data_IF_759789520245
#
_entry.id   IF_759789520245
#
_cell.length_a   1.000
_cell.length_b   1.000
_cell.length_c   1.000
_cell.angle_alpha   90.00
_cell.angle_beta   90.00
_cell.angle_gamma   90.00
#
_symmetry.space_group_name_H-M   'P 1'
#
loop_
_entity.id
_entity.type
_entity.pdbx_description
1 polymer ?
#
# COMPACT_ATOMS: atom_id res chain seq x y z
N UNK A 1 -8.35 -0.14 -39.19
CA UNK A 1 -8.49 1.08 -38.86
C UNK A 1 -7.24 1.41 -38.89
N UNK A 2 -6.89 2.61 -38.95
CA UNK A 2 -5.72 3.53 -38.33
C UNK A 2 -5.54 3.86 -36.90
N UNK A 3 -4.42 3.48 -36.30
CA UNK A 3 -3.91 3.64 -35.05
C UNK A 3 -4.63 5.21 -34.50
N UNK A 4 -4.36 6.09 -34.93
CA UNK A 4 -5.02 7.58 -34.28
C UNK A 4 -6.84 7.52 -34.77
N UNK A 5 -7.30 6.65 -35.83
CA UNK A 5 -9.18 6.72 -35.66
C UNK A 5 -9.21 5.60 -34.71
N UNK A 6 -8.57 4.80 -34.21
CA UNK A 6 -8.82 4.10 -32.87
C UNK A 6 -8.48 4.53 -31.78
N UNK A 7 -7.63 5.58 -31.45
CA UNK A 7 -7.63 6.35 -30.04
C UNK A 7 -8.82 7.51 -30.05
N UNK A 8 -8.49 8.10 -31.44
CA UNK A 8 -10.07 8.95 -31.45
C UNK A 8 -11.37 8.74 -31.11
N UNK A 9 -11.68 7.37 -31.95
CA UNK A 9 -12.34 6.50 -31.22
C UNK A 9 -12.97 6.75 -29.31
N UNK A 10 -11.73 5.58 -29.33
CA UNK A 10 -11.80 5.47 -27.48
C UNK A 10 -11.93 6.71 -26.56
N UNK A 11 -11.39 7.76 -27.71
CA UNK A 11 -11.21 9.58 -26.56
C UNK A 11 -12.53 9.86 -26.53
N UNK A 12 -13.56 9.65 -27.75
CA UNK A 12 -15.02 10.16 -27.52
C UNK A 12 -15.66 9.39 -27.00
N UNK A 13 -15.81 8.10 -26.70
CA UNK A 13 -16.45 6.94 -25.76
C UNK A 13 -15.74 7.47 -24.18
N UNK A 14 -14.63 7.96 -24.07
CA UNK A 14 -14.14 7.50 -22.70
C UNK A 14 -14.46 9.14 -22.55
N UNK A 15 -14.06 10.20 -23.17
CA UNK A 15 -14.58 11.55 -22.61
C UNK A 15 -16.10 12.11 -22.62
N UNK A 16 -16.39 12.16 -23.53
CA UNK A 16 -17.94 12.30 -23.47
C UNK A 16 -18.34 11.46 -22.96
N UNK A 17 -18.78 10.15 -22.29
CA UNK A 17 -19.89 9.81 -21.85
C UNK A 17 -19.54 10.13 -20.37
N UNK A 18 -20.78 10.04 -19.35
CA UNK A 18 -21.29 10.18 -18.20
C UNK A 18 -21.14 8.95 -17.14
N UNK A 19 -20.13 9.15 -16.21
CA UNK A 19 -20.36 8.19 -15.32
C UNK A 19 -21.30 7.33 -14.91
N UNK A 20 -21.79 6.24 -15.07
CA UNK A 20 -22.52 5.46 -13.58
C UNK A 20 -21.33 5.08 -12.95
N UNK A 21 -22.75 5.14 -11.70
CA UNK A 21 -21.50 5.13 -10.54
C UNK A 21 -22.11 4.11 -9.42
N UNK A 22 -21.93 3.30 -8.95
CA UNK A 22 -22.84 2.57 -7.84
C UNK A 22 -21.57 2.48 -6.37
N UNK A 23 -22.73 2.35 -5.57
CA UNK A 23 -21.48 1.69 -3.97
C UNK A 23 -21.41 0.51 -3.88
N UNK A 24 -20.24 0.20 -3.34
CA UNK A 24 -19.18 -0.86 -3.47
C UNK A 24 -19.27 -1.49 -1.66
N UNK A 25 -19.25 -2.61 -1.85
CA UNK A 25 -19.36 -3.33 -0.37
C UNK A 25 -17.92 -3.78 -0.32
N UNK A 26 -17.63 -5.08 -1.44
CA UNK A 26 -16.70 -5.66 -1.49
C UNK A 26 -15.84 -5.10 -2.54
N UNK A 27 -14.09 -5.14 -2.61
CA UNK A 27 -13.43 -4.58 -3.54
C UNK A 27 -13.77 -5.57 -4.72
N UNK A 28 -14.19 -4.74 -5.87
CA UNK A 28 -14.31 -5.30 -7.71
C UNK A 28 -13.04 -5.80 -8.01
N UNK A 29 -13.78 -6.66 -8.62
CA UNK A 29 -12.91 -7.83 -9.80
C UNK A 29 -12.93 -6.74 -11.05
N UNK A 30 -11.84 -7.01 -12.53
CA UNK A 30 -12.18 -6.24 -13.36
C UNK A 30 -13.34 -6.44 -14.28
N UNK A 31 -13.89 -7.56 -14.15
CA UNK A 31 -14.80 -8.17 -14.84
C UNK A 31 -16.07 -7.37 -14.25
N UNK A 32 -15.74 -7.25 -13.05
CA UNK A 32 -17.29 -6.38 -12.45
C UNK A 32 -17.47 -4.87 -13.29
N UNK A 33 -16.46 -4.03 -13.33
CA UNK A 33 -16.36 -2.55 -13.61
C UNK A 33 -15.97 -2.62 -15.47
N UNK A 34 -16.98 -2.10 -16.06
CA UNK A 34 -16.92 -1.62 -17.27
C UNK A 34 -15.16 -0.74 -18.20
N UNK A 35 -15.15 -1.17 -18.95
CA UNK A 35 -13.96 -0.56 -19.71
C UNK A 35 -14.98 0.25 -20.33
N UNK A 36 -16.10 -0.24 -21.17
CA UNK A 36 -17.13 1.09 -21.85
C UNK A 36 -18.62 0.60 -21.40
N UNK A 37 -19.19 1.26 -21.70
CA UNK A 37 -19.23 3.16 -21.17
C UNK A 37 -18.59 3.15 -19.64
N UNK A 38 -17.95 4.35 -19.60
CA UNK A 38 -17.95 4.79 -18.34
C UNK A 38 -18.23 3.90 -17.22
N UNK A 39 -17.77 3.16 -16.06
CA UNK A 39 -18.56 2.57 -14.81
C UNK A 39 -17.51 2.59 -13.51
N UNK A 40 -17.23 3.24 -12.27
CA UNK A 40 -17.14 2.99 -11.14
C UNK A 40 -17.69 2.68 -9.72
N UNK A 41 -17.27 1.68 -9.18
CA UNK A 41 -17.80 1.70 -8.24
C UNK A 41 -17.50 2.19 -7.02
N UNK A 42 -18.00 3.39 -6.30
CA UNK A 42 -17.47 3.74 -5.46
C UNK A 42 -17.19 3.36 -3.71
N UNK A 43 -16.50 3.25 -2.80
CA UNK A 43 -15.58 2.24 -1.60
C UNK A 43 -15.46 3.87 -1.10
N UNK A 44 -16.09 3.25 0.65
CA UNK A 44 -15.25 3.93 1.65
C UNK A 44 -14.95 2.90 2.29
N UNK A 45 -12.99 3.11 2.06
CA UNK A 45 -12.34 1.97 2.42
C UNK A 45 -10.92 2.35 2.89
N UNK A 46 -9.97 1.50 3.47
CA UNK A 46 -9.00 2.02 4.18
C UNK A 46 -7.82 1.29 2.85
N UNK A 47 -7.00 2.02 2.58
CA UNK A 47 -6.06 2.14 1.14
C UNK A 47 -4.50 1.81 2.41
N UNK A 48 -4.15 0.64 1.45
CA UNK A 48 -2.16 0.28 2.41
C UNK A 48 -1.79 0.13 1.15
N UNK A 49 -0.65 1.16 1.85
CA UNK A 49 0.80 0.81 0.87
C UNK A 49 1.83 0.00 2.01
N UNK A 50 2.53 -1.27 1.40
CA UNK A 50 3.72 -1.25 1.85
C UNK A 50 5.52 -1.53 1.10
N UNK A 51 5.93 -0.66 0.62
CA UNK A 51 6.63 -0.36 -0.39
C UNK A 51 8.20 -0.81 0.60
N UNK A 52 9.02 -1.04 -0.19
CA UNK A 52 10.46 -1.63 -0.13
C UNK A 52 11.53 -0.54 -0.04
N UNK A 53 12.32 -0.63 0.87
CA UNK A 53 13.30 0.82 1.10
C UNK A 53 14.58 0.27 0.50
N UNK A 54 14.75 1.26 -0.11
CA UNK A 54 16.39 1.07 -0.75
C UNK A 54 15.96 0.20 -2.22
N UNK A 55 15.30 -0.36 -3.02
CA UNK A 55 14.80 -0.46 -3.89
C UNK A 55 16.31 -0.27 -5.11
N UNK A 56 16.55 0.82 -4.88
CA UNK A 56 17.13 1.82 -5.77
C UNK A 56 18.61 1.32 -5.85
N UNK A 57 19.20 1.36 -4.39
CA UNK A 57 20.54 0.84 -4.04
C UNK A 57 20.51 -0.80 -4.68
N UNK A 58 19.32 -1.23 -4.00
CA UNK A 58 19.29 -3.24 -4.26
C UNK A 58 19.68 -3.04 -5.32
N UNK A 59 18.81 -2.73 -6.63
CA UNK A 59 19.19 -2.97 -7.80
C UNK A 59 20.03 -2.35 -9.06
N UNK A 60 20.98 -0.87 -8.39
CA UNK A 60 21.93 -1.20 -8.68
C UNK A 60 23.52 -1.39 -7.88
N UNK A 61 23.51 -1.77 -6.57
CA UNK A 61 24.63 -2.44 -6.31
C UNK A 61 24.98 -3.68 -5.96
N UNK A 62 23.34 -4.46 -6.19
CA UNK A 62 23.13 -6.16 -6.48
C UNK A 62 23.18 -6.47 -7.51
N UNK A 63 23.24 -8.21 -7.57
CA UNK A 63 23.19 -8.83 -8.94
C UNK A 63 21.11 -9.06 -8.71
N UNK A 64 21.16 -9.35 -9.91
CA UNK A 64 19.62 -9.22 -10.31
C UNK A 64 19.08 -10.53 -9.39
N UNK A 65 19.90 -11.42 -8.95
CA UNK A 65 19.66 -12.38 -8.42
C UNK A 65 19.19 -12.32 -6.67
N UNK A 66 20.05 -11.63 -6.18
CA UNK A 66 19.75 -11.21 -5.03
C UNK A 66 18.75 -10.07 -4.83
N UNK A 67 18.61 -9.23 -5.46
CA UNK A 67 17.70 -8.33 -5.77
C UNK A 67 16.39 -9.09 -5.55
N UNK A 68 16.29 -10.02 -6.52
CA UNK A 68 15.07 -10.74 -6.98
C UNK A 68 14.63 -11.64 -5.62
N UNK A 69 16.03 -11.98 -4.64
CA UNK A 69 15.67 -12.94 -3.82
C UNK A 69 15.08 -12.20 -2.63
N UNK A 70 15.37 -10.79 -2.26
CA UNK A 70 14.33 -9.81 -1.48
C UNK A 70 13.35 -9.01 -1.72
N UNK A 71 12.84 -8.73 -2.95
CA UNK A 71 11.99 -8.10 -3.09
C UNK A 71 11.16 -9.17 -3.30
N UNK A 72 10.85 -10.52 -3.65
CA UNK A 72 10.37 -11.84 -3.81
C UNK A 72 9.86 -12.26 -1.98
N UNK A 73 11.09 -12.42 -1.96
CA UNK A 73 10.84 -12.35 0.20
C UNK A 73 10.02 -11.46 0.74
N UNK A 74 9.96 -10.15 0.30
CA UNK A 74 9.54 -8.97 0.99
C UNK A 74 7.95 -8.65 0.71
N UNK A 75 7.88 -8.96 -0.56
CA UNK A 75 6.47 -8.76 -0.95
C UNK A 75 5.59 -10.08 -0.71
N UNK A 76 6.26 -11.01 -0.50
CA UNK A 76 5.44 -12.43 0.21
C UNK A 76 4.99 -12.28 1.28
N UNK A 77 5.76 -11.74 1.88
CA UNK A 77 5.66 -11.54 3.82
C UNK A 77 4.58 -10.80 3.89
N UNK A 78 4.58 -9.84 3.20
CA UNK A 78 3.90 -9.06 3.32
C UNK A 78 2.48 -8.55 2.92
N UNK A 79 2.81 -9.90 1.91
CA UNK A 79 1.12 -9.93 1.08
C UNK A 79 0.75 -11.11 2.14
N UNK A 80 1.40 -12.22 2.01
CA UNK A 80 0.20 -12.94 3.32
C UNK A 80 0.30 -12.70 4.48
N UNK A 81 0.98 -11.74 5.41
CA UNK A 81 0.24 -10.76 6.45
C UNK A 81 -1.34 -10.37 5.87
N UNK A 82 -1.04 -9.13 5.03
CA UNK A 82 -2.37 -8.59 3.93
C UNK A 82 -3.70 -9.53 4.62
N UNK A 83 -3.41 -10.59 3.70
CA UNK A 83 -4.37 -11.50 3.20
C UNK A 83 -5.05 -12.32 4.50
N UNK A 84 -4.18 -12.77 5.96
CA UNK A 84 -4.34 -13.39 6.95
C UNK A 84 -5.46 -11.73 7.76
N UNK A 85 -5.29 -10.56 7.39
CA UNK A 85 -6.14 -10.17 8.18
C UNK A 85 -7.01 -9.23 7.24
N UNK A 86 -7.52 -10.03 5.94
CA UNK A 86 -8.67 -9.56 5.54
C UNK A 86 -8.18 -8.68 4.69
N UNK A 87 -7.06 -8.02 4.26
CA UNK A 87 -6.86 -7.31 3.27
C UNK A 87 -6.62 -8.02 1.74
N UNK A 88 -7.82 -7.10 1.16
CA UNK A 88 -7.48 -7.26 -0.92
C UNK A 88 -6.61 -7.09 -1.02
N UNK A 89 -5.89 -7.62 -1.74
CA UNK A 89 -4.81 -6.81 -2.53
C UNK A 89 -4.96 -6.47 -4.28
N UNK A 90 -4.74 -5.55 -4.59
CA UNK A 90 -4.95 -4.77 -5.47
C UNK A 90 -3.89 -4.70 -6.87
N UNK A 91 -2.98 -4.59 -6.14
CA UNK A 91 -1.42 -4.19 -7.69
C UNK A 91 -0.63 -4.98 -6.64
N UNK A 92 0.68 -5.12 -7.44
CA UNK A 92 2.04 -5.06 -7.07
C UNK A 92 2.55 -3.79 -7.97
N UNK A 93 3.56 -3.11 -6.93
CA UNK A 93 3.94 -2.26 -8.32
C UNK A 93 5.44 -2.03 -8.19
N UNK A 94 6.26 -2.58 -8.98
CA UNK A 94 7.56 -3.04 -8.82
C UNK A 94 7.80 -3.75 -7.18
N UNK A 95 8.21 -3.15 -6.40
CA UNK A 95 8.93 -3.73 -4.84
C UNK A 95 7.67 -3.27 -3.79
N UNK A 96 6.46 -2.62 -4.31
CA UNK A 96 5.09 -2.19 -3.74
C UNK A 96 4.09 -3.43 -3.59
N UNK A 97 3.16 -3.32 -2.72
CA UNK A 97 2.18 -3.84 -2.50
C UNK A 97 1.04 -3.18 -2.31
N UNK A 98 0.01 -2.86 -2.85
CA UNK A 98 -1.44 -2.37 -2.75
C UNK A 98 -2.92 -3.27 -2.14
N UNK A 99 -3.29 -2.93 -1.18
CA UNK A 99 -4.01 -3.54 -0.22
C UNK A 99 -5.25 -2.66 -0.62
N UNK A 100 -6.99 -3.41 0.19
CA UNK A 100 -7.82 -2.83 0.65
C UNK A 100 -8.36 -3.43 1.49
N UNK A 101 -8.58 -2.37 2.74
CA UNK A 101 -9.60 -3.22 3.52
C UNK A 101 -10.67 -2.34 3.90
N UNK A 102 -11.92 -3.19 3.90
CA UNK A 102 -13.11 -3.24 3.77
C UNK A 102 -14.35 -3.14 4.88
N UNK A 103 -13.45 -4.23 5.58
CA UNK A 103 -14.55 -4.96 6.37
C UNK A 103 -14.06 -4.39 8.11
N UNK A 104 -14.97 -4.76 8.86
CA UNK A 104 -15.14 -4.75 10.02
C UNK A 104 -13.98 -3.53 10.72
N UNK A 105 -13.65 -3.82 11.38
CA UNK A 105 -12.45 -2.31 12.24
C UNK A 105 -11.54 -2.31 11.04
N UNK A 106 -11.50 -1.64 10.21
CA UNK A 106 -10.55 -1.49 8.98
C UNK A 106 -9.39 -0.66 9.07
N UNK A 107 -9.59 -0.11 10.21
CA UNK A 107 -8.52 0.94 10.35
C UNK A 107 -7.67 0.59 11.49
N UNK A 108 -8.32 -0.14 12.04
CA UNK A 108 -7.48 -1.05 13.27
C UNK A 108 -6.51 -1.91 12.40
N UNK A 109 -7.17 -2.80 11.83
CA UNK A 109 -7.01 -4.54 11.54
C UNK A 109 -5.87 -3.80 10.65
N UNK A 110 -5.81 -2.86 9.49
CA UNK A 110 -4.82 -2.30 8.53
C UNK A 110 -3.70 -1.74 9.62
N UNK A 111 -4.12 -0.65 10.75
CA UNK A 111 -2.58 -0.57 11.30
C UNK A 111 -1.86 -1.85 12.06
N UNK A 112 -2.88 -2.83 12.71
CA UNK A 112 -1.86 -3.41 13.10
C UNK A 112 -1.40 -4.47 12.22
N UNK A 113 -1.70 -4.84 11.25
CA UNK A 113 -1.32 -5.22 9.67
C UNK A 113 0.35 -4.98 9.27
N UNK A 114 0.15 -3.32 9.73
CA UNK A 114 1.46 -3.03 9.50
C UNK A 114 2.72 -2.90 10.19
N UNK A 115 1.71 -2.77 11.41
CA UNK A 115 3.21 -3.15 12.64
C UNK A 115 3.69 -4.71 12.62
N UNK A 116 2.83 -5.78 12.61
CA UNK A 116 3.35 -7.24 11.84
C UNK A 116 4.27 -7.21 10.98
N UNK A 117 3.77 -6.65 9.47
CA UNK A 117 5.10 -6.29 8.61
C UNK A 117 6.26 -5.81 9.10
N UNK A 118 6.05 -4.59 9.92
CA UNK A 118 7.60 -3.91 10.36
C UNK A 118 8.51 -5.38 11.42
N UNK A 119 7.31 -6.12 12.24
CA UNK A 119 8.26 -6.84 12.93
C UNK A 119 8.71 -8.27 11.79
N UNK A 120 7.94 -8.56 10.75
CA UNK A 120 8.33 -9.78 10.30
C UNK A 120 9.29 -9.46 9.41
N UNK A 121 9.55 -7.72 8.88
CA UNK A 121 10.61 -7.59 8.28
C UNK A 121 11.69 -7.70 8.82
N UNK A 122 12.11 -6.98 10.28
CA UNK A 122 13.15 -6.86 11.12
C UNK A 122 13.82 -8.43 11.44
N UNK A 123 12.76 -9.17 12.12
CA UNK A 123 13.12 -10.27 12.82
C UNK A 123 12.97 -11.72 12.26
N UNK A 124 12.27 -11.35 10.83
CA UNK A 124 12.34 -12.72 10.04
C UNK A 124 12.67 -12.70 8.87
N UNK A 125 12.36 -11.57 8.23
CA UNK A 125 13.23 -11.21 6.70
C UNK A 125 14.59 -10.99 6.37
N UNK A 126 14.70 -10.11 7.36
CA UNK A 126 16.09 -9.77 7.23
C UNK A 126 17.57 -10.69 7.68
N UNK A 127 16.94 -11.39 9.07
CA UNK A 127 17.87 -12.54 9.48
C UNK A 127 17.89 -13.35 8.53
N UNK A 128 16.79 -14.08 7.76
CA UNK A 128 16.97 -15.31 6.67
C UNK A 128 17.69 -14.82 5.68
N UNK A 129 17.72 -13.83 5.20
CA UNK A 129 18.06 -13.04 3.87
C UNK A 129 19.82 -13.16 4.55
N UNK A 130 20.05 -12.76 5.59
CA UNK A 130 21.38 -12.43 5.84
C UNK A 130 22.26 -13.37 6.13
N UNK A 131 21.75 -14.66 6.57
CA UNK A 131 22.17 -16.00 7.20
C UNK A 131 22.82 -16.77 5.03
N UNK A 132 21.78 -16.11 4.14
CA UNK A 132 21.98 -16.77 2.98
C UNK A 132 22.86 -16.18 1.80
N UNK A 133 22.81 -14.53 1.95
CA UNK A 133 23.20 -13.71 1.45
C UNK A 133 24.10 -12.28 2.13
N UNK A 134 25.12 -13.05 2.60
CA UNK A 134 25.61 -12.31 3.57
C UNK A 134 26.36 -11.07 2.83
N UNK A 135 26.11 -10.77 1.58
CA UNK A 135 26.82 -9.49 1.23
C UNK A 135 25.54 -8.39 1.78
N UNK A 136 25.01 -8.89 1.72
CA UNK A 136 23.60 -7.66 2.09
C UNK A 136 23.93 -7.08 3.61
N UNK A 137 24.32 -7.81 4.18
CA UNK A 137 25.06 -7.44 5.73
C UNK A 137 26.16 -6.74 5.63
N UNK A 138 27.17 -7.25 5.00
CA UNK A 138 28.08 -6.36 4.54
C UNK A 138 28.50 -5.17 4.33
N UNK A 139 27.46 -4.74 3.04
CA UNK A 139 27.08 -3.99 2.49
C UNK A 139 26.00 -3.19 3.30
N UNK A 140 25.48 -3.34 4.80
CA UNK A 140 24.64 -2.69 5.53
C UNK A 140 23.38 -2.19 5.06
N UNK A 141 22.64 -3.46 4.20
CA UNK A 141 21.69 -3.02 3.30
C UNK A 141 20.11 -3.48 4.03
N UNK A 142 19.80 -2.77 5.35
CA UNK A 142 18.74 -3.15 6.13
C UNK A 142 17.18 -3.59 5.33
N UNK A 143 17.09 -4.57 5.21
CA UNK A 143 15.62 -5.12 4.50
C UNK A 143 14.24 -4.71 5.37
N UNK A 144 13.91 -3.72 4.98
CA UNK A 144 12.66 -3.32 5.50
C UNK A 144 11.67 -2.60 5.00
N UNK A 145 10.32 -2.55 5.00
CA UNK A 145 9.70 -1.71 4.28
C UNK A 145 8.54 -0.94 5.34
N UNK A 146 8.29 -0.04 4.60
CA UNK A 146 8.04 1.42 4.78
C UNK A 146 5.90 1.36 4.56
N UNK A 147 5.26 1.62 5.37
CA UNK A 147 3.69 1.20 5.86
C UNK A 147 3.34 2.66 5.75
N UNK A 148 2.35 2.76 4.57
CA UNK A 148 1.25 4.17 4.21
C UNK A 148 -0.32 3.94 4.27
N UNK A 149 -0.69 4.28 5.12
CA UNK A 149 -2.29 3.64 5.39
C UNK A 149 -3.23 5.31 5.53
N UNK A 150 -4.22 4.90 4.76
CA UNK A 150 -5.17 6.53 4.65
C UNK A 150 -6.31 5.92 4.48
N UNK A 151 -7.47 6.11 5.12
CA UNK A 151 -8.86 6.00 5.25
C UNK A 151 -9.64 7.14 4.27
N UNK A 152 -10.84 6.77 3.47
CA UNK A 152 -11.85 7.95 2.66
C UNK A 152 -12.77 6.94 1.32
N UNK A 153 -13.30 8.09 0.92
CA UNK A 153 -13.97 7.35 -0.09
C UNK A 153 -12.98 7.72 -1.25
N UNK A 154 -13.40 6.70 -2.61
CA UNK A 154 -13.01 6.52 -3.63
C UNK A 154 -13.27 5.77 -4.76
N UNK A 155 -12.84 6.03 -5.84
CA UNK A 155 -13.65 5.56 -6.75
C UNK A 155 -13.11 4.52 -8.08
N UNK A 156 -13.48 2.89 -7.92
CA UNK A 156 -12.37 2.10 -8.41
C UNK A 156 -13.04 1.95 -10.09
N UNK A 157 -12.29 2.50 -11.26
CA UNK A 157 -12.47 2.58 -12.55
C UNK A 157 -11.80 1.42 -13.22
N UNK A 158 -11.91 0.91 -14.38
CA UNK A 158 -11.18 -0.19 -15.14
C UNK A 158 -10.52 0.91 -15.97
N UNK A 159 -9.29 0.75 -16.29
CA UNK A 159 -8.66 1.13 -17.51
C UNK A 159 -7.35 0.56 -17.97
N UNK A 160 -7.46 0.58 -19.03
CA UNK A 160 -6.30 0.06 -19.98
C UNK A 160 -6.85 -0.04 -21.82
N UNK A 161 -6.90 -1.05 -22.55
CA UNK A 161 -7.02 -1.39 -23.31
C UNK A 161 -7.98 -2.56 -23.69
N UNK A 162 -8.87 -3.42 -24.86
CA UNK A 162 -9.09 -4.25 -24.60
C UNK A 162 -8.82 -5.23 -24.54
N UNK A 163 -8.74 -6.56 -24.07
CA UNK A 163 -7.88 -7.88 -23.31
C UNK A 163 -7.00 -7.47 -22.68
N UNK A 164 -6.73 -6.31 -22.29
CA UNK A 164 -5.64 -5.73 -21.19
C UNK A 164 -5.96 -4.84 -20.23
N UNK A 165 -6.21 -4.72 -19.46
CA UNK A 165 -6.85 -3.83 -18.54
C UNK A 165 -7.00 -3.97 -16.71
N UNK A 166 -6.71 -3.37 -16.33
CA UNK A 166 -6.68 -3.27 -15.05
C UNK A 166 -7.49 -2.49 -13.69
N UNK A 167 -7.85 -2.74 -12.80
CA UNK A 167 -8.70 -1.41 -11.67
C UNK A 167 -7.58 -0.72 -11.59
N UNK A 168 -8.35 0.67 -11.67
CA UNK A 168 -7.50 2.18 -10.52
C UNK A 168 -8.62 2.52 -10.06
N UNK A 169 -7.87 2.98 -8.87
CA UNK A 169 -8.60 3.65 -7.46
C UNK A 169 -8.37 5.07 -7.84
N UNK A 170 -9.76 5.85 -7.90
CA UNK A 170 -9.02 7.62 -7.83
C UNK A 170 -9.83 8.04 -6.74
N UNK A 171 -9.42 8.85 -5.73
CA UNK A 171 -9.84 9.69 -4.73
C UNK A 171 -8.50 9.72 -3.90
N UNK A 172 -8.66 10.55 -2.81
CA UNK A 172 -7.51 11.32 -2.07
C UNK A 172 -6.52 9.89 -1.13
N UNK A 173 -7.77 9.24 -0.84
CA UNK A 173 -7.32 8.26 0.48
C UNK A 173 -5.99 7.04 -0.26
N UNK A 174 -6.25 6.37 -1.81
CA UNK A 174 -5.37 5.84 -2.10
C UNK A 174 -4.20 6.70 -2.42
N UNK A 175 -4.00 7.97 -2.91
CA UNK A 175 -2.92 8.32 -3.34
C UNK A 175 -2.04 8.71 -1.78
N UNK A 176 -2.81 9.26 -0.86
CA UNK A 176 -2.19 9.37 0.18
C UNK A 176 -1.53 8.89 1.01
N UNK A 177 -1.99 6.98 0.76
CA UNK A 177 -1.69 5.82 1.39
C UNK A 177 -0.18 5.84 0.61
N UNK A 178 -0.36 5.80 -0.75
CA UNK A 178 0.91 5.73 -1.27
C UNK A 178 2.00 6.85 -0.98
N UNK A 179 1.76 8.11 -0.86
CA UNK A 179 2.95 8.40 -0.50
C UNK A 179 3.23 8.45 0.93
N UNK A 180 2.60 8.46 1.75
CA UNK A 180 2.89 8.00 3.32
C UNK A 180 3.91 6.46 3.11
N UNK A 181 3.87 6.30 1.99
CA UNK A 181 4.36 4.86 2.26
C UNK A 181 6.23 5.01 1.49
N UNK A 182 5.89 6.52 0.67
CA UNK A 182 7.14 6.71 -0.01
C UNK A 182 8.09 7.78 1.19
N UNK A 183 7.47 7.87 2.30
CA UNK A 183 8.29 8.85 2.97
C UNK A 183 9.34 8.52 3.62
N UNK A 184 10.91 8.87 3.50
CA UNK A 184 11.98 8.41 4.24
C UNK A 184 12.59 9.60 5.13
N UNK A 185 12.15 8.85 6.22
CA UNK A 185 12.86 9.96 8.15
C UNK A 185 14.24 9.46 7.87
N UNK A 186 15.00 10.88 8.09
CA UNK A 186 16.24 10.87 8.59
C UNK A 186 16.85 9.71 9.32
N UNK A 187 16.31 9.12 10.27
CA UNK A 187 16.43 7.90 10.82
C UNK A 187 16.27 6.42 10.57
N UNK A 188 15.30 6.53 9.15
CA UNK A 188 14.32 5.32 9.09
C UNK A 188 14.03 4.19 10.57
N UNK A 189 13.70 5.61 11.28
CA UNK A 189 13.25 4.62 12.42
C UNK A 189 11.48 4.51 12.51
N UNK A 190 10.86 5.17 11.71
CA UNK A 190 9.07 5.37 11.63
C UNK A 190 9.09 4.65 11.08
N UNK A 191 8.18 3.28 10.68
CA UNK A 191 7.68 2.17 9.45
C UNK A 191 6.50 2.48 8.88
N UNK A 192 5.75 2.76 9.83
CA UNK A 192 4.23 2.58 9.88
C UNK A 192 3.64 4.45 9.89
N UNK A 193 3.11 4.74 8.57
CA UNK A 193 2.61 6.35 8.46
C UNK A 193 1.03 6.29 8.79
N UNK A 194 0.16 6.48 9.52
CA UNK A 194 -1.24 6.88 8.99
C UNK A 194 -2.01 8.13 9.04
N UNK A 195 -3.29 8.61 8.54
CA UNK A 195 -3.52 9.24 8.17
C UNK A 195 -4.42 9.55 9.53
N UNK A 196 -4.70 11.07 10.17
CA UNK A 196 -5.44 11.54 11.48
C UNK A 196 -7.02 10.30 11.38
N UNK A 197 -7.70 10.70 10.27
CA UNK A 197 -8.89 9.75 10.27
C UNK A 197 -8.55 8.04 10.44
N UNK A 198 -7.75 7.84 10.20
CA UNK A 198 -7.09 6.35 10.87
C UNK A 198 -7.15 6.27 12.16
N UNK A 199 -5.81 7.17 12.59
CA UNK A 199 -5.65 7.29 13.72
C UNK A 199 -6.88 7.04 14.83
N UNK A 200 -7.43 8.19 14.60
CA UNK A 200 -9.17 8.36 15.35
C UNK A 200 -9.68 7.38 15.22
N UNK A 201 -9.52 6.70 14.47
CA UNK A 201 -10.30 5.20 14.03
C UNK A 201 -10.09 4.22 14.57
N UNK A 202 -9.03 3.68 15.36
CA UNK A 202 -8.46 3.11 15.67
C UNK A 202 -9.21 2.56 17.37
N UNK A 203 -9.07 1.49 17.28
CA UNK A 203 -9.97 0.96 18.63
C UNK A 203 -8.46 0.99 19.71
N UNK A 204 -8.77 1.60 21.01
CA UNK A 204 -7.58 1.76 21.93
C UNK A 204 -6.86 0.73 22.03
N UNK A 205 -7.29 -0.54 22.19
CA UNK A 205 -5.43 -1.54 22.24
C UNK A 205 -4.36 -1.58 20.88
N UNK A 206 -4.69 -0.97 19.92
CA UNK A 206 -4.03 -0.48 19.01
C UNK A 206 -3.69 0.68 18.46
N UNK A 207 -3.83 1.20 19.40
CA UNK A 207 -3.08 2.75 20.38
C UNK A 207 -2.44 2.56 21.38
N UNK A 208 -2.64 2.20 22.41
CA UNK A 208 -1.41 1.98 23.16
C UNK A 208 -0.88 0.57 23.28
N UNK A 209 0.05 0.51 24.24
CA UNK A 209 1.21 -0.38 24.24
C UNK A 209 0.22 -0.81 25.90
N UNK A 210 1.09 -1.88 26.49
CA UNK A 210 1.11 -2.54 27.28
C UNK A 210 1.04 -1.77 28.39
N UNK A 211 1.87 -0.73 28.76
CA UNK A 211 2.38 0.40 29.35
C UNK A 211 1.46 1.03 29.58
N UNK A 212 0.32 1.39 28.78
CA UNK A 212 -0.40 2.44 28.03
C UNK A 212 0.55 3.48 27.67
N UNK A 213 1.53 3.80 26.69
CA UNK A 213 2.23 4.88 26.11
C UNK A 213 1.30 4.71 24.62
N UNK A 214 1.09 5.57 24.13
CA UNK A 214 0.59 5.88 22.78
C UNK A 214 1.69 5.77 21.77
N UNK A 215 1.47 4.42 20.91
CA UNK A 215 2.41 3.66 19.93
C UNK A 215 2.68 4.55 18.81
N UNK A 216 1.44 5.84 18.62
CA UNK A 216 1.59 6.87 17.41
C UNK A 216 1.80 8.05 17.62
N UNK A 217 2.93 9.13 17.32
CA UNK A 217 3.20 9.81 17.67
C UNK A 217 2.68 11.01 16.26
N UNK A 218 2.16 12.28 16.83
CA UNK A 218 1.46 12.59 15.97
C UNK A 218 2.72 13.54 15.12
N UNK A 219 2.54 13.54 13.55
CA UNK A 219 3.67 13.92 12.48
C UNK A 219 2.37 14.76 11.32
N UNK A 220 3.60 16.64 11.32
CA UNK A 220 3.06 17.07 10.09
C UNK A 220 3.55 17.19 9.48
N UNK A 221 2.76 16.70 8.43
CA UNK A 221 4.00 16.30 6.92
C UNK A 221 3.35 16.97 5.87
N UNK A 222 4.10 17.08 4.38
CA UNK A 222 3.66 17.43 3.25
C UNK A 222 3.06 15.59 2.15
N UNK A 223 2.20 15.80 2.23
CA UNK A 223 1.75 14.28 1.10
C UNK A 223 0.73 14.79 -0.08
N UNK A 224 1.41 14.94 -0.96
CA UNK A 224 0.94 15.47 -2.18
C UNK A 224 0.84 16.79 -2.54
N UNK A 225 1.82 17.63 -1.91
CA UNK A 225 1.08 18.83 -2.11
C UNK A 225 0.25 19.31 -1.45
N UNK A 226 -0.14 18.43 -0.27
CA UNK A 226 -0.96 18.99 0.68
C UNK A 226 -0.87 18.71 2.53
N UNK A 227 -0.30 19.82 3.09
CA UNK A 227 0.33 19.50 4.30
C UNK A 227 -0.81 19.47 5.29
N UNK A 228 -0.78 18.03 5.63
CA UNK A 228 -1.75 17.33 6.47
C UNK A 228 -1.34 17.15 7.70
N UNK A 229 -2.20 16.64 8.92
CA UNK A 229 -1.70 15.48 10.29
C UNK A 229 -1.72 14.37 9.94
N UNK A 230 -0.97 13.72 10.17
CA UNK A 230 -0.61 12.25 10.30
C UNK A 230 0.08 11.81 11.89
N UNK A 231 0.12 10.47 11.41
CA UNK A 231 0.68 9.98 12.86
C UNK A 231 1.50 8.96 12.19
N UNK A 232 2.56 8.41 12.83
CA UNK A 232 3.54 7.28 12.78
C UNK A 232 4.28 6.72 13.76
N UNK A 233 4.83 5.75 13.74
CA UNK A 233 5.18 4.54 14.87
C UNK A 233 6.00 3.64 14.31
N UNK A 234 7.24 3.85 15.30
CA UNK A 234 8.28 2.42 15.27
C UNK A 234 7.82 1.31 15.85
N UNK A 235 6.70 0.56 16.55
CA UNK A 235 6.14 -0.52 17.01
C UNK A 235 6.58 -1.42 16.26
N UNK A 236 6.51 -2.43 16.59
CA UNK A 236 6.36 -3.83 15.81
C UNK A 236 5.43 -4.81 16.58
N UNK A 237 4.75 -5.66 16.08
CA UNK A 237 3.75 -6.15 16.69
C UNK A 237 4.37 -7.88 16.67
N UNK A 238 4.48 -8.84 17.16
CA UNK A 238 4.71 -10.37 17.06
C UNK A 238 4.16 -10.63 16.29
N UNK A 239 4.13 -12.01 15.23
CA UNK A 239 3.48 -12.81 14.67
C UNK A 239 3.75 -14.11 15.47
N UNK A 240 2.78 -14.54 16.24
CA UNK A 240 2.72 -16.35 16.61
C UNK A 240 2.19 -17.03 15.66
#
# INVERSE_FOLDING_TARGET
MSLGAQIWGDLGELVGTPWSVRNGRVVPEPEDVKLFPNDAVKLDAVYFYADLIGSTKLARDFSWQTAGKVIRAALRTASTIIKSYGGEIRSYDGDRVMAIFLEGARNTTAAECALKINYAMQYMVQPSLYAELPDLERAEFAVRMNMGIASGEAYVTRAGVRGTSDLVSIGRAPNVAAKLSDIRDAEYYYRTYITESVYQSLLDPSKFDNDGSDMWRRFVTEVGGERMITYRSSYTWGIV
#
